data_IF_151846567125
#
_entry.id   IF_151846567125
#
_cell.length_a   1.000
_cell.length_b   1.000
_cell.length_c   1.000
_cell.angle_alpha   90.00
_cell.angle_beta   90.00
_cell.angle_gamma   90.00
#
_symmetry.space_group_name_H-M   'P 1'
#
loop_
_entity.id
_entity.type
_entity.pdbx_description
1 polymer ?
#
# COMPACT_ATOMS: atom_id res chain seq x y z
N UNK A 1 -1.97 3.20 9.73
CA UNK A 1 -1.17 2.06 10.27
C UNK A 1 -1.99 0.79 10.33
N UNK A 2 -1.32 -0.34 10.49
CA UNK A 2 -1.99 -1.63 10.57
C UNK A 2 -1.61 -2.37 11.85
N UNK A 3 -0.35 -2.29 12.23
CA UNK A 3 0.11 -2.95 13.42
C UNK A 3 1.49 -3.55 13.26
N UNK A 4 1.79 -4.56 14.07
CA UNK A 4 3.10 -5.22 14.00
C UNK A 4 3.06 -6.42 13.06
N UNK A 5 3.89 -6.37 12.03
CA UNK A 5 3.95 -7.44 11.04
C UNK A 5 5.40 -7.84 10.77
N UNK A 6 6.22 -6.87 10.39
CA UNK A 6 7.62 -7.14 10.09
C UNK A 6 8.52 -6.48 11.13
N UNK A 7 9.25 -7.30 11.87
CA UNK A 7 10.15 -6.81 12.91
C UNK A 7 11.11 -5.76 12.34
N UNK A 8 11.37 -5.86 11.03
CA UNK A 8 12.26 -4.92 10.36
C UNK A 8 11.46 -3.93 9.51
N UNK A 9 10.23 -4.30 9.18
CA UNK A 9 9.36 -3.44 8.37
C UNK A 9 10.02 -3.12 7.03
N UNK A 10 9.53 -3.75 5.97
CA UNK A 10 10.09 -3.54 4.64
C UNK A 10 9.70 -2.17 4.06
N UNK A 11 8.42 -1.83 4.17
CA UNK A 11 7.92 -0.56 3.67
C UNK A 11 8.47 0.63 4.45
N UNK A 12 9.28 0.37 5.47
CA UNK A 12 9.84 1.44 6.28
C UNK A 12 11.27 1.81 5.87
N UNK A 13 12.19 0.87 6.03
CA UNK A 13 13.60 1.14 5.72
C UNK A 13 14.20 0.15 4.71
N UNK A 14 13.75 -1.09 4.76
CA UNK A 14 14.25 -2.12 3.85
C UNK A 14 13.18 -2.49 2.82
N UNK A 15 13.34 -1.99 1.60
CA UNK A 15 12.37 -2.26 0.54
C UNK A 15 12.74 -3.50 -0.26
N UNK A 16 13.78 -3.39 -1.08
CA UNK A 16 14.20 -4.50 -1.91
C UNK A 16 15.47 -4.21 -2.66
N UNK A 17 16.46 -3.67 -1.95
CA UNK A 17 17.76 -3.35 -2.51
C UNK A 17 17.71 -2.66 -3.88
N UNK A 18 18.88 -2.14 -4.26
CA UNK A 18 19.08 -1.46 -5.54
C UNK A 18 20.47 -0.82 -5.55
N UNK A 19 20.67 0.21 -6.38
CA UNK A 19 21.98 0.85 -6.45
C UNK A 19 21.98 2.15 -5.66
N UNK A 20 23.00 2.33 -4.80
CA UNK A 20 23.11 3.51 -3.95
C UNK A 20 22.52 4.76 -4.60
N UNK A 21 22.68 4.90 -5.90
CA UNK A 21 22.14 6.04 -6.62
C UNK A 21 20.63 6.08 -6.49
N UNK A 22 20.02 4.91 -6.61
CA UNK A 22 18.58 4.76 -6.51
C UNK A 22 18.13 5.18 -5.11
N UNK A 23 18.65 4.50 -4.10
CA UNK A 23 18.33 4.83 -2.73
C UNK A 23 18.54 6.32 -2.49
N UNK A 24 19.72 6.78 -2.89
CA UNK A 24 20.09 8.18 -2.77
C UNK A 24 19.05 9.06 -3.46
N UNK A 25 18.72 8.66 -4.67
CA UNK A 25 17.77 9.37 -5.49
C UNK A 25 16.50 9.65 -4.72
N UNK A 26 15.98 8.64 -4.02
CA UNK A 26 14.77 8.81 -3.23
C UNK A 26 15.12 9.44 -1.88
N UNK A 27 16.17 8.92 -1.23
CA UNK A 27 16.58 9.43 0.08
C UNK A 27 16.55 10.96 0.13
N UNK A 28 17.39 11.60 -0.67
CA UNK A 28 17.44 13.06 -0.71
C UNK A 28 16.05 13.68 -0.84
N UNK A 29 15.14 12.93 -1.47
CA UNK A 29 13.79 13.43 -1.67
C UNK A 29 13.01 13.55 -0.37
N UNK A 30 13.48 12.89 0.67
CA UNK A 30 12.80 12.93 1.97
C UNK A 30 13.47 13.90 2.94
N UNK A 31 13.02 13.87 4.18
CA UNK A 31 13.56 14.74 5.22
C UNK A 31 15.08 14.58 5.36
N UNK A 32 15.76 15.71 5.53
CA UNK A 32 17.21 15.74 5.65
C UNK A 32 17.76 14.61 6.51
N UNK A 33 17.09 14.30 7.62
CA UNK A 33 17.56 13.24 8.50
C UNK A 33 16.92 11.90 8.20
N UNK A 34 16.72 11.62 6.92
CA UNK A 34 16.11 10.37 6.51
C UNK A 34 17.16 9.39 5.99
N UNK A 35 16.97 8.10 6.31
CA UNK A 35 17.93 7.08 5.91
C UNK A 35 17.28 5.71 5.70
N UNK A 36 17.64 5.05 4.59
CA UNK A 36 17.12 3.71 4.27
C UNK A 36 18.27 2.72 4.06
N UNK A 37 17.93 1.43 3.99
CA UNK A 37 18.93 0.37 3.84
C UNK A 37 18.88 -0.32 2.49
N UNK A 38 20.03 -0.84 2.07
CA UNK A 38 20.14 -1.54 0.80
C UNK A 38 21.00 -2.80 0.95
N UNK A 39 21.21 -3.51 -0.16
CA UNK A 39 21.98 -4.75 -0.15
C UNK A 39 23.47 -4.53 -0.40
N UNK A 40 24.29 -5.33 0.27
CA UNK A 40 25.74 -5.26 0.14
C UNK A 40 26.20 -5.41 -1.30
N UNK A 41 26.20 -4.30 -2.03
CA UNK A 41 26.64 -4.30 -3.43
C UNK A 41 28.07 -4.84 -3.54
N UNK A 42 28.78 -4.85 -2.42
CA UNK A 42 30.16 -5.34 -2.38
C UNK A 42 30.21 -6.77 -1.85
N UNK A 43 29.56 -7.02 -0.72
CA UNK A 43 29.54 -8.34 -0.12
C UNK A 43 28.41 -9.20 -0.70
N UNK A 44 28.65 -10.50 -0.91
CA UNK A 44 27.65 -11.41 -1.48
C UNK A 44 26.47 -11.67 -0.53
N UNK A 45 26.75 -11.72 0.77
CA UNK A 45 25.70 -11.96 1.74
C UNK A 45 25.77 -11.03 2.93
N UNK A 46 25.41 -9.77 2.71
CA UNK A 46 25.43 -8.78 3.78
C UNK A 46 24.48 -7.63 3.47
N UNK A 47 24.21 -6.78 4.46
CA UNK A 47 23.30 -5.66 4.29
C UNK A 47 24.06 -4.34 4.22
N UNK A 48 23.36 -3.27 3.84
CA UNK A 48 23.93 -1.97 3.74
C UNK A 48 22.95 -0.93 4.23
N UNK A 49 23.40 -0.05 5.08
CA UNK A 49 22.56 1.03 5.56
C UNK A 49 22.91 2.29 4.80
N UNK A 50 21.90 2.98 4.27
CA UNK A 50 22.13 4.21 3.52
C UNK A 50 21.63 5.42 4.30
N UNK A 51 22.41 6.50 4.29
CA UNK A 51 22.02 7.69 5.03
C UNK A 51 22.32 9.00 4.32
N UNK A 52 21.27 9.77 4.08
CA UNK A 52 21.40 11.08 3.43
C UNK A 52 22.21 12.02 4.32
N UNK A 53 23.51 12.03 4.11
CA UNK A 53 24.41 12.87 4.90
C UNK A 53 24.79 14.15 4.15
N UNK A 54 24.43 15.29 4.74
CA UNK A 54 24.73 16.60 4.17
C UNK A 54 23.91 16.86 2.91
N UNK A 55 24.48 16.53 1.75
CA UNK A 55 23.79 16.73 0.48
C UNK A 55 23.48 15.40 -0.18
N UNK A 56 24.35 14.42 0.04
CA UNK A 56 24.17 13.10 -0.55
C UNK A 56 23.78 12.09 0.51
N UNK A 57 23.94 10.81 0.20
CA UNK A 57 23.60 9.76 1.16
C UNK A 57 24.66 8.66 1.16
N UNK A 58 25.33 8.52 2.30
CA UNK A 58 26.40 7.53 2.42
C UNK A 58 25.84 6.17 2.79
N UNK A 59 26.67 5.14 2.67
CA UNK A 59 26.24 3.79 2.98
C UNK A 59 27.13 3.16 4.06
N UNK A 60 26.52 2.27 4.83
CA UNK A 60 27.22 1.57 5.88
C UNK A 60 26.96 0.07 5.75
N UNK A 61 28.01 -0.67 5.49
CA UNK A 61 27.89 -2.12 5.32
C UNK A 61 27.62 -2.82 6.64
N UNK A 62 26.58 -3.63 6.64
CA UNK A 62 26.20 -4.42 7.80
C UNK A 62 26.57 -5.87 7.55
N UNK A 63 26.90 -6.60 8.60
CA UNK A 63 27.27 -8.01 8.43
C UNK A 63 26.30 -8.93 9.14
N UNK A 64 25.50 -9.64 8.35
CA UNK A 64 24.50 -10.56 8.87
C UNK A 64 24.95 -12.01 8.75
N UNK A 65 24.53 -12.82 9.72
CA UNK A 65 24.88 -14.24 9.72
C UNK A 65 23.68 -15.09 9.31
N UNK A 66 22.58 -14.97 10.06
CA UNK A 66 21.38 -15.73 9.76
C UNK A 66 21.35 -17.07 10.48
N UNK A 67 21.01 -17.09 11.78
CA UNK A 67 20.95 -18.32 12.57
C UNK A 67 19.67 -19.12 12.35
N UNK A 68 18.56 -18.42 12.12
CA UNK A 68 17.28 -19.08 11.91
C UNK A 68 16.67 -18.70 10.57
N UNK A 69 15.73 -19.54 10.05
CA UNK A 69 15.07 -19.29 8.77
C UNK A 69 14.49 -17.88 8.68
N UNK A 70 14.50 -17.28 7.47
CA UNK A 70 13.98 -15.94 7.26
C UNK A 70 12.48 -15.91 7.01
N UNK A 71 12.00 -16.82 6.19
CA UNK A 71 10.57 -16.89 5.86
C UNK A 71 9.99 -18.29 6.08
N UNK A 72 8.69 -18.37 6.41
CA UNK A 72 7.99 -19.64 6.65
C UNK A 72 8.22 -20.68 5.55
N UNK A 73 8.11 -20.31 4.26
CA UNK A 73 8.31 -21.24 3.14
C UNK A 73 9.71 -21.84 3.15
N UNK A 74 10.16 -22.31 1.99
CA UNK A 74 11.48 -22.91 1.84
C UNK A 74 11.47 -24.36 2.36
N UNK A 75 11.56 -25.34 1.45
CA UNK A 75 11.55 -26.76 1.80
C UNK A 75 12.47 -27.10 2.97
N UNK A 76 13.77 -26.91 2.78
CA UNK A 76 14.74 -27.21 3.82
C UNK A 76 16.07 -26.54 3.55
N UNK A 77 16.55 -25.79 4.53
CA UNK A 77 17.81 -25.09 4.40
C UNK A 77 18.49 -24.93 5.76
N UNK A 78 19.26 -25.95 6.19
CA UNK A 78 19.95 -25.93 7.48
C UNK A 78 20.76 -24.64 7.70
N UNK A 79 20.52 -23.94 8.81
CA UNK A 79 21.22 -22.69 9.14
C UNK A 79 22.59 -22.94 9.75
N UNK A 80 23.40 -21.88 9.93
CA UNK A 80 24.74 -21.98 10.52
C UNK A 80 24.72 -22.63 11.89
N UNK A 81 24.23 -21.89 12.88
CA UNK A 81 24.16 -22.41 14.24
C UNK A 81 25.42 -22.14 15.03
N UNK A 82 26.01 -20.97 14.81
CA UNK A 82 27.23 -20.58 15.52
C UNK A 82 27.30 -19.08 15.70
N UNK A 83 27.02 -18.34 14.64
CA UNK A 83 27.05 -16.89 14.68
C UNK A 83 26.22 -16.35 15.84
N UNK A 84 26.87 -15.91 16.93
CA UNK A 84 26.17 -15.37 18.10
C UNK A 84 25.51 -14.04 17.78
N UNK A 85 26.31 -12.97 17.76
CA UNK A 85 25.79 -11.62 17.49
C UNK A 85 25.05 -11.58 16.15
N UNK A 86 25.42 -12.46 15.24
CA UNK A 86 24.78 -12.55 13.92
C UNK A 86 24.96 -11.27 13.11
N UNK A 87 24.22 -10.22 13.49
CA UNK A 87 24.27 -8.95 12.77
C UNK A 87 25.13 -7.91 13.48
N UNK A 88 25.86 -7.14 12.68
CA UNK A 88 26.71 -6.07 13.21
C UNK A 88 27.04 -5.05 12.13
N UNK A 89 27.28 -3.81 12.55
CA UNK A 89 27.63 -2.72 11.63
C UNK A 89 28.66 -1.78 12.25
N UNK A 90 29.68 -1.44 11.49
CA UNK A 90 30.71 -0.54 11.99
C UNK A 90 31.68 -1.23 12.93
N UNK A 91 32.05 -0.53 14.00
CA UNK A 91 32.99 -1.07 14.98
C UNK A 91 32.30 -1.42 16.30
N UNK A 92 31.00 -1.68 16.22
CA UNK A 92 30.21 -2.04 17.40
C UNK A 92 29.45 -3.33 17.14
N UNK A 93 28.65 -3.76 18.10
CA UNK A 93 27.88 -4.99 17.94
C UNK A 93 26.44 -4.84 18.42
N UNK A 94 25.53 -5.43 17.62
CA UNK A 94 24.11 -5.41 17.92
C UNK A 94 23.49 -6.77 17.63
N UNK A 95 22.33 -7.05 18.21
CA UNK A 95 21.67 -8.33 18.02
C UNK A 95 21.33 -8.60 16.56
N UNK A 96 20.56 -7.70 15.96
CA UNK A 96 20.15 -7.87 14.57
C UNK A 96 20.18 -6.54 13.82
N UNK A 97 20.01 -6.62 12.51
CA UNK A 97 20.00 -5.44 11.66
C UNK A 97 18.83 -4.52 12.01
N UNK A 98 17.58 -5.03 11.94
CA UNK A 98 16.40 -4.22 12.26
C UNK A 98 16.60 -3.45 13.57
N UNK A 99 17.16 -4.14 14.55
CA UNK A 99 17.41 -3.53 15.85
C UNK A 99 18.39 -2.37 15.74
N UNK A 100 19.39 -2.51 14.87
CA UNK A 100 20.41 -1.48 14.67
C UNK A 100 19.83 -0.10 14.41
N UNK A 101 18.89 -0.01 13.48
CA UNK A 101 18.27 1.25 13.13
C UNK A 101 17.56 1.89 14.32
N UNK A 102 17.26 1.08 15.32
CA UNK A 102 16.56 1.56 16.51
C UNK A 102 17.51 2.10 17.58
N UNK A 103 18.76 1.65 17.58
CA UNK A 103 19.73 2.10 18.57
C UNK A 103 20.55 3.30 18.07
N UNK A 104 21.09 3.18 16.85
CA UNK A 104 21.93 4.23 16.26
C UNK A 104 21.17 5.54 16.02
N UNK A 105 19.89 5.57 16.33
CA UNK A 105 19.09 6.77 16.14
C UNK A 105 19.68 7.97 16.87
N UNK A 106 20.50 7.71 17.88
CA UNK A 106 21.11 8.77 18.67
C UNK A 106 22.58 8.46 19.00
N UNK A 107 23.11 7.38 18.44
CA UNK A 107 24.50 7.00 18.72
C UNK A 107 25.48 7.66 17.76
N UNK A 108 25.00 8.05 16.57
CA UNK A 108 25.86 8.68 15.57
C UNK A 108 26.72 7.65 14.85
N UNK A 109 26.40 7.40 13.58
CA UNK A 109 27.14 6.41 12.79
C UNK A 109 28.59 6.87 12.56
N UNK A 110 28.80 7.71 11.56
CA UNK A 110 30.14 8.22 11.24
C UNK A 110 30.16 9.74 11.21
N UNK A 111 29.01 10.36 11.45
CA UNK A 111 28.88 11.82 11.45
C UNK A 111 27.40 12.19 11.49
N UNK A 112 26.57 11.34 10.89
CA UNK A 112 25.13 11.56 10.85
C UNK A 112 24.42 10.53 11.73
N UNK A 113 23.25 10.90 12.23
CA UNK A 113 22.46 10.01 13.08
C UNK A 113 21.18 9.59 12.37
N UNK A 114 20.63 8.46 12.79
CA UNK A 114 19.41 7.94 12.21
C UNK A 114 18.19 8.56 12.89
N UNK A 115 17.16 8.88 12.09
CA UNK A 115 15.96 9.50 12.63
C UNK A 115 14.71 8.69 12.29
N UNK A 116 14.42 8.54 10.99
CA UNK A 116 13.23 7.81 10.58
C UNK A 116 13.43 7.13 9.23
N UNK A 117 12.52 6.22 8.87
CA UNK A 117 12.58 5.49 7.60
C UNK A 117 12.22 6.37 6.42
N UNK A 118 12.97 6.23 5.33
CA UNK A 118 12.75 7.01 4.12
C UNK A 118 11.30 7.01 3.68
N UNK A 119 10.72 5.83 3.50
CA UNK A 119 9.32 5.73 3.07
C UNK A 119 9.01 6.71 1.94
N UNK A 120 9.39 6.33 0.72
CA UNK A 120 9.15 7.16 -0.45
C UNK A 120 7.65 7.34 -0.70
N UNK A 121 6.89 6.27 -0.45
CA UNK A 121 5.44 6.30 -0.64
C UNK A 121 4.83 4.93 -0.35
N UNK A 122 3.56 4.76 -0.75
CA UNK A 122 2.85 3.50 -0.54
C UNK A 122 2.67 3.20 0.93
N UNK A 123 1.47 2.73 1.29
CA UNK A 123 1.15 2.40 2.67
C UNK A 123 -0.08 1.52 2.75
N UNK A 124 -0.11 0.63 3.73
CA UNK A 124 -1.23 -0.27 3.90
C UNK A 124 -2.53 0.46 4.20
N UNK A 125 -3.16 0.99 3.15
CA UNK A 125 -4.42 1.71 3.30
C UNK A 125 -5.57 0.95 2.64
N UNK A 126 -5.40 0.63 1.36
CA UNK A 126 -6.43 -0.10 0.63
C UNK A 126 -7.64 0.75 0.30
N UNK A 127 -7.59 2.03 0.68
CA UNK A 127 -8.69 2.95 0.44
C UNK A 127 -10.04 2.30 0.69
N UNK A 128 -10.06 1.35 1.63
CA UNK A 128 -11.28 0.64 2.00
C UNK A 128 -12.21 0.44 0.80
N UNK A 129 -11.84 -0.47 -0.08
CA UNK A 129 -12.63 -0.75 -1.27
C UNK A 129 -13.74 -1.76 -0.98
N UNK A 130 -14.95 -1.26 -0.78
CA UNK A 130 -16.10 -2.10 -0.50
C UNK A 130 -16.55 -2.86 -1.74
N UNK A 131 -17.25 -2.16 -2.63
CA UNK A 131 -17.74 -2.76 -3.86
C UNK A 131 -18.80 -3.82 -3.59
N UNK A 132 -19.34 -3.81 -2.37
CA UNK A 132 -20.37 -4.79 -1.99
C UNK A 132 -21.55 -4.72 -2.94
N UNK A 133 -21.98 -5.90 -3.43
CA UNK A 133 -23.11 -6.01 -4.37
C UNK A 133 -23.08 -4.87 -5.41
N UNK A 134 -24.20 -4.67 -6.10
CA UNK A 134 -24.27 -3.63 -7.12
C UNK A 134 -25.63 -3.56 -7.80
N UNK A 135 -25.90 -4.52 -8.66
CA UNK A 135 -27.14 -4.57 -9.39
C UNK A 135 -28.20 -5.30 -8.58
N UNK A 136 -29.14 -4.55 -8.01
CA UNK A 136 -30.16 -5.15 -7.19
C UNK A 136 -31.27 -4.17 -6.82
N UNK A 137 -31.49 -3.16 -7.64
CA UNK A 137 -32.54 -2.18 -7.36
C UNK A 137 -33.24 -1.70 -8.62
N UNK A 138 -34.55 -1.58 -8.51
CA UNK A 138 -35.38 -1.16 -9.62
C UNK A 138 -36.04 0.18 -9.35
N UNK A 139 -35.60 1.19 -10.10
CA UNK A 139 -36.14 2.54 -9.98
C UNK A 139 -37.66 2.52 -9.87
N UNK A 140 -38.24 3.56 -9.29
CA UNK A 140 -39.68 3.66 -9.14
C UNK A 140 -40.21 4.97 -9.70
N UNK A 141 -39.40 5.64 -10.52
CA UNK A 141 -39.79 6.91 -11.10
C UNK A 141 -39.11 7.15 -12.44
N UNK A 142 -39.85 7.72 -13.38
CA UNK A 142 -39.33 8.04 -14.70
C UNK A 142 -38.89 9.49 -14.75
N UNK A 143 -37.85 9.79 -15.50
CA UNK A 143 -37.36 11.16 -15.59
C UNK A 143 -36.45 11.31 -16.82
N UNK A 144 -36.77 12.28 -17.68
CA UNK A 144 -35.99 12.51 -18.89
C UNK A 144 -34.54 12.83 -18.55
N UNK A 145 -34.33 13.78 -17.65
CA UNK A 145 -32.99 14.15 -17.26
C UNK A 145 -32.68 15.60 -17.58
N UNK A 146 -32.00 16.27 -16.66
CA UNK A 146 -31.64 17.67 -16.86
C UNK A 146 -30.15 17.88 -16.60
N UNK A 147 -29.64 17.26 -15.55
CA UNK A 147 -28.24 17.37 -15.19
C UNK A 147 -27.48 16.10 -15.55
N UNK A 148 -26.21 16.25 -15.92
CA UNK A 148 -25.39 15.11 -16.28
C UNK A 148 -25.09 14.24 -15.06
N UNK A 149 -25.18 14.83 -13.88
CA UNK A 149 -24.91 14.10 -12.64
C UNK A 149 -26.12 13.27 -12.23
N UNK A 150 -27.33 13.74 -12.55
CA UNK A 150 -28.54 13.02 -12.19
C UNK A 150 -28.79 11.84 -13.13
N UNK A 151 -29.05 10.67 -12.54
CA UNK A 151 -29.30 9.45 -13.31
C UNK A 151 -30.74 9.43 -13.84
N UNK A 152 -30.92 9.60 -15.15
CA UNK A 152 -32.25 9.57 -15.76
C UNK A 152 -32.66 8.12 -16.03
N UNK A 153 -33.56 7.61 -15.22
CA UNK A 153 -34.03 6.24 -15.36
C UNK A 153 -35.54 6.19 -15.54
N UNK A 154 -36.02 5.09 -16.13
CA UNK A 154 -37.44 4.92 -16.36
C UNK A 154 -38.02 3.94 -15.35
N UNK A 155 -39.26 4.16 -14.94
CA UNK A 155 -39.92 3.29 -13.97
C UNK A 155 -39.70 1.83 -14.31
N UNK A 156 -39.24 1.06 -13.34
CA UNK A 156 -39.00 -0.36 -13.54
C UNK A 156 -37.59 -0.68 -13.96
N UNK A 157 -36.73 0.33 -14.09
CA UNK A 157 -35.35 0.11 -14.51
C UNK A 157 -34.51 -0.41 -13.34
N UNK A 158 -33.83 -1.54 -13.56
CA UNK A 158 -32.99 -2.13 -12.53
C UNK A 158 -31.60 -1.52 -12.57
N UNK A 159 -31.37 -0.57 -11.66
CA UNK A 159 -30.09 0.11 -11.59
C UNK A 159 -29.18 -0.56 -10.56
N UNK A 160 -27.95 -0.09 -10.47
CA UNK A 160 -26.97 -0.64 -9.54
C UNK A 160 -26.29 0.49 -8.77
N UNK A 161 -26.49 0.52 -7.47
CA UNK A 161 -25.88 1.56 -6.64
C UNK A 161 -24.36 1.49 -6.73
N UNK A 162 -23.80 2.30 -7.63
CA UNK A 162 -22.37 2.35 -7.85
C UNK A 162 -21.63 2.99 -6.69
N UNK A 163 -22.37 3.56 -5.75
CA UNK A 163 -21.77 4.21 -4.59
C UNK A 163 -22.88 4.74 -3.69
N UNK A 164 -22.54 5.15 -2.48
CA UNK A 164 -23.53 5.68 -1.57
C UNK A 164 -23.02 6.88 -0.79
N UNK A 165 -22.89 8.04 -1.44
CA UNK A 165 -22.43 9.27 -0.79
C UNK A 165 -23.18 9.53 0.50
N UNK A 166 -24.49 9.77 0.41
CA UNK A 166 -25.31 10.03 1.59
C UNK A 166 -26.66 9.34 1.47
N UNK A 167 -27.38 9.31 2.59
CA UNK A 167 -28.70 8.68 2.65
C UNK A 167 -29.78 9.51 1.95
N UNK A 168 -29.38 10.55 1.22
CA UNK A 168 -30.37 11.40 0.52
C UNK A 168 -30.16 11.38 -0.99
N UNK A 169 -29.33 10.45 -1.46
CA UNK A 169 -29.05 10.28 -2.88
C UNK A 169 -27.78 9.46 -3.05
N UNK A 170 -27.84 8.46 -3.93
CA UNK A 170 -26.71 7.59 -4.17
C UNK A 170 -26.27 7.65 -5.63
N UNK A 171 -25.40 6.74 -6.01
CA UNK A 171 -24.92 6.66 -7.38
C UNK A 171 -25.31 5.32 -7.98
N UNK A 172 -25.84 5.32 -9.19
CA UNK A 172 -26.25 4.07 -9.83
C UNK A 172 -26.22 4.16 -11.35
N UNK A 173 -26.00 3.03 -12.01
CA UNK A 173 -25.98 2.97 -13.45
C UNK A 173 -27.38 2.70 -13.99
N UNK A 174 -27.75 3.41 -15.06
CA UNK A 174 -29.07 3.24 -15.65
C UNK A 174 -29.01 2.33 -16.88
N UNK A 175 -30.18 1.85 -17.30
CA UNK A 175 -30.31 0.95 -18.45
C UNK A 175 -29.47 1.40 -19.65
N UNK A 176 -29.20 2.70 -19.75
CA UNK A 176 -28.41 3.20 -20.87
C UNK A 176 -26.93 2.92 -20.65
N UNK A 177 -26.51 3.03 -19.40
CA UNK A 177 -25.13 2.78 -19.06
C UNK A 177 -24.51 3.90 -18.24
N UNK A 178 -25.18 5.05 -18.21
CA UNK A 178 -24.69 6.19 -17.46
C UNK A 178 -25.14 6.10 -16.02
N UNK A 179 -24.52 6.88 -15.14
CA UNK A 179 -24.89 6.86 -13.73
C UNK A 179 -25.36 8.23 -13.25
N UNK A 180 -25.65 8.30 -11.96
CA UNK A 180 -26.11 9.53 -11.36
C UNK A 180 -26.83 9.28 -10.04
N UNK A 181 -27.66 10.22 -9.63
CA UNK A 181 -28.41 10.06 -8.38
C UNK A 181 -29.54 9.06 -8.55
N UNK A 182 -29.89 8.41 -7.44
CA UNK A 182 -30.96 7.42 -7.43
C UNK A 182 -31.77 7.52 -6.16
N UNK A 183 -32.95 6.88 -6.10
CA UNK A 183 -33.81 6.91 -4.93
C UNK A 183 -33.29 6.00 -3.83
N UNK A 184 -32.43 6.56 -2.98
CA UNK A 184 -31.86 5.82 -1.87
C UNK A 184 -32.89 5.56 -0.78
N UNK A 185 -33.82 6.50 -0.54
CA UNK A 185 -34.85 6.35 0.48
C UNK A 185 -36.02 5.46 0.04
N UNK A 186 -36.04 5.07 -1.23
CA UNK A 186 -37.12 4.22 -1.73
C UNK A 186 -36.81 3.64 -3.11
N UNK A 187 -36.36 2.38 -3.13
CA UNK A 187 -36.04 1.70 -4.38
C UNK A 187 -36.57 0.27 -4.33
N UNK A 188 -36.58 -0.38 -5.47
CA UNK A 188 -37.09 -1.75 -5.55
C UNK A 188 -35.96 -2.77 -5.62
N UNK A 189 -35.78 -3.50 -4.52
CA UNK A 189 -34.77 -4.55 -4.49
C UNK A 189 -35.24 -5.70 -5.36
N UNK A 190 -35.21 -5.48 -6.68
CA UNK A 190 -35.69 -6.47 -7.64
C UNK A 190 -34.57 -7.28 -8.29
N UNK A 191 -34.57 -8.57 -7.97
CA UNK A 191 -33.58 -9.50 -8.52
C UNK A 191 -33.71 -9.54 -10.05
N UNK A 192 -32.76 -8.91 -10.78
CA UNK A 192 -32.79 -8.85 -12.23
C UNK A 192 -32.06 -10.00 -12.91
N UNK A 193 -32.76 -10.72 -13.79
CA UNK A 193 -32.21 -11.84 -14.52
C UNK A 193 -33.31 -12.68 -15.16
N UNK A 194 -33.34 -12.70 -16.49
CA UNK A 194 -34.35 -13.47 -17.21
C UNK A 194 -34.31 -13.17 -18.71
N UNK A 195 -33.99 -11.95 -19.06
CA UNK A 195 -33.96 -11.55 -20.46
C UNK A 195 -32.53 -11.26 -20.94
N UNK A 196 -31.96 -10.17 -20.47
CA UNK A 196 -30.61 -9.78 -20.87
C UNK A 196 -30.54 -9.60 -22.39
N UNK A 197 -31.57 -8.98 -22.95
CA UNK A 197 -31.63 -8.74 -24.39
C UNK A 197 -32.13 -7.34 -24.70
N UNK A 198 -32.07 -6.50 -23.70
CA UNK A 198 -32.51 -5.12 -23.81
C UNK A 198 -33.92 -5.02 -24.35
N UNK A 199 -34.87 -4.66 -23.48
CA UNK A 199 -36.25 -4.53 -23.86
C UNK A 199 -36.48 -3.30 -24.72
N UNK A 200 -36.07 -2.14 -24.21
CA UNK A 200 -36.24 -0.88 -24.93
C UNK A 200 -34.93 -0.09 -24.97
N UNK A 201 -34.48 0.37 -23.80
CA UNK A 201 -33.25 1.14 -23.71
C UNK A 201 -33.36 2.43 -24.51
N UNK A 202 -33.53 3.54 -23.80
CA UNK A 202 -33.63 4.84 -24.45
C UNK A 202 -33.35 5.99 -23.51
N UNK A 203 -32.07 6.32 -23.37
CA UNK A 203 -31.68 7.42 -22.49
C UNK A 203 -31.14 8.60 -23.25
N UNK A 204 -29.97 8.42 -23.86
CA UNK A 204 -29.33 9.49 -24.63
C UNK A 204 -29.01 9.03 -26.04
#
# INVERSE_FOLDING_TARGET
>A
MAGNFDSEERSSWYWGRLSRQEAVALLQGQRHGVFLVRDSSTSPGDYVLSVSENSRVSHYIINSSGPRPPVPPSPAQPPPGVSPSRLRIGDQEFDSLPALLEFYKIHYLDTTTLIEPVSRSRQGSGVILRQEEAEYVRALFDFNGNDEEDLPFKKGDILRIRDKPEEQWWNAEDSEGKRGMIPVPYVEKYRPASASVSALIGGN
#
